data_IF_242724115984
#
_entry.id   IF_242724115984
#
_cell.length_a   1.000
_cell.length_b   1.000
_cell.length_c   1.000
_cell.angle_alpha   90.00
_cell.angle_beta   90.00
_cell.angle_gamma   90.00
#
_symmetry.space_group_name_H-M   'P 1'
#
loop_
_entity.id
_entity.type
_entity.pdbx_description
1 polymer ?
#
# COMPACT_ATOMS: atom_id res chain seq x y z
N UNK A 1 16.11 -48.16 25.65
CA UNK A 1 15.26 -47.22 24.19
C UNK A 1 15.38 -47.36 22.92
N UNK A 2 15.36 -48.03 22.18
CA UNK A 2 16.43 -48.32 20.90
C UNK A 2 15.90 -47.64 19.51
N UNK A 3 16.89 -46.97 19.08
CA UNK A 3 16.58 -46.18 18.13
C UNK A 3 16.52 -47.09 16.68
N UNK A 4 15.33 -46.71 15.96
CA UNK A 4 14.75 -47.20 14.81
C UNK A 4 15.49 -46.61 13.90
N UNK A 5 16.55 -47.85 12.74
CA UNK A 5 17.16 -46.85 11.56
C UNK A 5 16.61 -46.37 10.10
N UNK A 6 16.72 -45.48 9.58
CA UNK A 6 16.25 -45.14 8.04
C UNK A 6 16.70 -46.07 6.81
N UNK A 7 16.31 -46.46 6.47
CA UNK A 7 16.52 -47.22 5.21
C UNK A 7 16.19 -45.90 3.89
N UNK A 8 17.24 -46.00 3.41
CA UNK A 8 17.28 -45.04 1.92
C UNK A 8 16.28 -46.05 0.82
N UNK A 9 15.38 -45.52 0.49
CA UNK A 9 15.06 -45.76 -1.11
C UNK A 9 15.90 -45.73 -2.53
N UNK A 10 16.10 -46.68 -2.97
CA UNK A 10 16.77 -46.76 -4.05
C UNK A 10 15.69 -46.09 -5.29
N UNK A 11 16.39 -44.92 -6.08
CA UNK A 11 15.11 -44.61 -7.19
C UNK A 11 15.72 -45.27 -8.54
N UNK A 12 14.81 -46.06 -9.00
CA UNK A 12 15.13 -46.63 -10.23
C UNK A 12 15.02 -45.67 -11.33
N UNK A 13 16.59 -45.70 -12.41
CA UNK A 13 16.15 -45.37 -13.40
C UNK A 13 15.90 -45.87 -13.94
N UNK A 14 14.98 -46.18 -15.30
CA UNK A 14 14.81 -46.66 -16.64
C UNK A 14 15.81 -46.10 -17.63
N UNK A 15 16.19 -47.06 -18.10
CA UNK A 15 17.02 -47.26 -19.37
C UNK A 15 16.19 -46.47 -20.83
N UNK A 16 16.96 -45.29 -21.40
CA UNK A 16 15.92 -44.81 -22.58
C UNK A 16 16.70 -45.70 -23.65
N UNK A 17 16.00 -46.02 -24.92
CA UNK A 17 16.42 -46.87 -25.46
C UNK A 17 16.42 -45.86 -26.85
N UNK A 18 17.66 -45.71 -27.87
CA UNK A 18 18.13 -45.31 -28.71
C UNK A 18 17.92 -46.21 -29.89
N UNK A 19 16.80 -45.98 -30.31
CA UNK A 19 16.44 -46.35 -31.90
C UNK A 19 16.75 -45.21 -32.77
N UNK A 20 18.23 -45.47 -33.48
CA UNK A 20 18.52 -44.38 -34.74
C UNK A 20 17.47 -44.76 -35.88
N UNK A 21 16.72 -43.47 -36.29
CA UNK A 21 16.24 -43.30 -37.25
C UNK A 21 16.36 -42.47 -38.13
N UNK A 22 17.83 -42.34 -39.13
CA UNK A 22 17.99 -41.42 -40.12
C UNK A 22 16.93 -41.50 -41.21
N UNK A 23 16.43 -40.14 -41.10
CA UNK A 23 15.83 -39.83 -42.51
C UNK A 23 16.39 -38.75 -43.06
N UNK A 24 16.99 -38.10 -43.90
CA UNK A 24 17.58 -37.23 -44.58
C UNK A 24 16.58 -36.77 -46.03
N UNK A 25 15.37 -35.99 -45.23
CA UNK A 25 14.83 -34.29 -45.38
C UNK A 25 15.45 -33.21 -45.45
N UNK A 26 15.92 -32.63 -46.61
CA UNK A 26 15.77 -30.68 -47.16
C UNK A 26 15.17 -30.65 -46.03
N UNK A 27 15.31 -29.92 -45.44
CA UNK A 27 14.47 -28.80 -44.12
C UNK A 27 14.05 -27.55 -44.67
N UNK A 28 13.24 -26.62 -45.20
CA UNK A 28 13.76 -25.64 -45.66
C UNK A 28 13.75 -24.51 -44.59
N UNK A 29 14.61 -23.54 -44.71
CA UNK A 29 15.28 -22.70 -43.75
C UNK A 29 14.11 -21.46 -43.35
N UNK A 30 13.31 -22.09 -42.71
CA UNK A 30 12.22 -21.06 -41.32
C UNK A 30 13.20 -20.13 -40.92
N UNK A 31 13.28 -18.79 -41.64
CA UNK A 31 13.35 -18.14 -40.74
C UNK A 31 12.65 -17.78 -39.65
N UNK A 32 12.66 -18.20 -38.16
CA UNK A 32 12.03 -17.81 -37.13
C UNK A 32 12.55 -16.65 -36.54
N UNK A 33 11.94 -15.25 -36.93
CA UNK A 33 12.15 -13.90 -36.50
C UNK A 33 12.07 -14.09 -34.80
N UNK A 34 13.01 -13.44 -34.65
CA UNK A 34 13.18 -13.31 -32.52
C UNK A 34 12.17 -12.43 -32.06
N UNK A 35 11.02 -13.06 -31.93
CA UNK A 35 9.89 -11.79 -31.46
C UNK A 35 10.78 -11.82 -30.19
N UNK A 36 11.71 -10.90 -29.46
CA UNK A 36 12.23 -10.44 -28.29
C UNK A 36 10.74 -10.89 -27.06
N UNK A 37 10.56 -11.32 -26.56
CA UNK A 37 9.64 -11.83 -24.85
C UNK A 37 9.51 -10.07 -24.45
N UNK A 38 7.73 -10.18 -24.75
CA UNK A 38 7.74 -8.62 -24.20
C UNK A 38 7.50 -8.55 -22.58
N UNK A 39 8.75 -8.26 -22.01
CA UNK A 39 8.30 -8.73 -20.52
C UNK A 39 6.91 -8.41 -20.08
N UNK A 40 6.21 -9.13 -20.14
CA UNK A 40 4.70 -8.59 -19.27
C UNK A 40 5.02 -7.56 -17.96
N UNK A 41 5.14 -6.41 -17.93
CA UNK A 41 5.14 -5.43 -16.69
C UNK A 41 4.07 -6.30 -16.09
N UNK A 42 4.50 -6.64 -14.31
CA UNK A 42 3.33 -7.29 -13.88
C UNK A 42 3.02 -5.78 -13.37
N UNK A 43 1.51 -5.67 -13.47
CA UNK A 43 0.14 -4.77 -12.81
C UNK A 43 1.03 -4.08 -11.13
N UNK A 44 0.94 -2.79 -11.75
CA UNK A 44 1.86 -2.47 -10.36
C UNK A 44 0.36 -2.43 -9.86
N UNK A 45 0.58 -2.61 -7.87
CA UNK A 45 -0.72 -2.75 -7.28
C UNK A 45 -0.44 -1.80 -6.44
N UNK A 46 -1.95 -0.67 -6.92
CA UNK A 46 -2.44 0.89 -6.24
C UNK A 46 -1.54 0.61 -4.92
N UNK A 47 -0.80 2.02 -4.81
CA UNK A 47 -0.35 1.80 -3.51
C UNK A 47 -1.46 2.64 -2.73
N UNK A 48 -1.70 2.18 -1.73
CA UNK A 48 -2.48 2.37 -0.51
C UNK A 48 -1.61 3.95 0.01
N UNK A 49 -3.36 4.71 0.42
CA UNK A 49 -2.74 6.11 1.02
C UNK A 49 -1.76 6.08 1.89
N UNK A 50 -2.14 5.08 3.06
CA UNK A 50 -1.81 4.90 4.32
C UNK A 50 0.09 4.25 3.94
N UNK A 51 0.15 3.89 2.97
CA UNK A 51 1.71 3.47 2.76
C UNK A 51 2.59 5.21 2.10
N UNK A 52 1.60 5.95 1.69
CA UNK A 52 2.25 7.29 1.44
C UNK A 52 3.58 8.16 2.24
N UNK A 53 4.17 8.65 2.15
CA UNK A 53 5.16 9.33 2.73
C UNK A 53 4.16 10.26 3.42
N UNK A 54 3.97 10.82 4.74
CA UNK A 54 3.47 11.52 5.96
C UNK A 54 4.60 12.20 6.11
N UNK A 55 4.62 13.89 6.39
CA UNK A 55 5.14 15.09 7.11
C UNK A 55 4.35 14.57 8.52
N UNK A 56 5.52 14.09 9.09
CA UNK A 56 5.45 14.06 10.67
C UNK A 56 5.75 14.98 11.67
N UNK A 57 4.80 15.28 12.78
CA UNK A 57 5.29 16.14 13.78
C UNK A 57 5.17 15.34 15.39
N UNK A 58 6.43 15.34 15.68
CA UNK A 58 6.60 14.00 17.03
C UNK A 58 6.83 15.33 18.00
N UNK A 59 5.48 14.97 19.08
CA UNK A 59 5.64 15.66 20.56
C UNK A 59 5.00 16.92 20.55
N UNK A 60 4.01 17.05 19.89
CA UNK A 60 2.94 18.43 20.72
C UNK A 60 1.69 17.26 20.47
N UNK A 61 0.61 17.28 21.93
CA UNK A 61 -0.41 18.02 21.70
C UNK A 61 -0.50 19.55 22.00
N UNK A 62 -1.85 19.84 21.01
CA UNK A 62 -1.82 20.93 21.26
C UNK A 62 -2.18 21.86 22.92
N UNK A 63 -1.94 21.04 23.65
CA UNK A 63 -1.85 21.12 25.32
C UNK A 63 -0.55 21.41 25.44
N UNK A 64 0.62 20.99 25.48
CA UNK A 64 1.54 21.01 25.47
C UNK A 64 2.54 22.47 24.77
N UNK A 65 2.18 23.02 23.90
CA UNK A 65 2.70 24.08 22.45
C UNK A 65 2.00 25.52 23.85
N UNK A 66 1.31 25.59 24.43
CA UNK A 66 0.63 26.56 25.47
C UNK A 66 1.25 26.59 26.47
N UNK A 67 1.37 25.81 27.28
CA UNK A 67 2.29 25.70 28.03
C UNK A 67 3.95 25.56 28.52
N UNK A 68 4.27 24.80 27.13
CA UNK A 68 6.03 25.32 27.72
C UNK A 68 6.91 26.09 26.29
N UNK A 69 5.92 26.99 25.56
CA UNK A 69 5.82 27.68 24.45
C UNK A 69 6.98 26.36 23.10
N UNK A 70 6.46 27.52 22.08
CA UNK A 70 7.16 26.64 20.65
C UNK A 70 8.85 25.84 20.96
N UNK A 71 8.83 24.47 21.13
CA UNK A 71 10.31 23.31 20.76
C UNK A 71 10.03 23.76 19.25
N UNK A 72 11.34 24.05 18.74
CA UNK A 72 11.39 23.20 17.25
C UNK A 72 11.27 22.05 17.50
N UNK A 73 10.05 21.41 16.81
CA UNK A 73 9.75 20.01 16.34
C UNK A 73 10.63 19.60 14.79
N UNK A 74 11.24 19.01 14.56
CA UNK A 74 11.69 18.59 13.81
C UNK A 74 10.77 17.62 12.44
N UNK A 75 10.58 18.53 10.95
CA UNK A 75 9.63 17.82 10.26
C UNK A 75 10.53 17.06 9.36
N UNK A 76 9.78 15.45 9.54
CA UNK A 76 10.53 14.86 9.13
C UNK A 76 9.52 13.92 8.19
N UNK A 77 10.08 13.35 6.99
CA UNK A 77 8.99 12.71 6.45
C UNK A 77 9.28 11.04 6.64
N UNK A 78 7.64 10.76 7.34
CA UNK A 78 7.65 8.71 7.32
C UNK A 78 6.44 8.27 6.89
N UNK A 79 6.76 7.01 6.78
CA UNK A 79 5.53 6.08 6.41
C UNK A 79 4.49 5.95 7.28
N UNK A 80 3.48 5.75 7.38
CA UNK A 80 2.20 6.07 8.93
C UNK A 80 1.87 4.45 8.58
N UNK A 81 2.59 3.64 7.76
CA UNK A 81 1.72 2.11 7.91
C UNK A 81 3.07 1.26 8.25
N UNK A 82 4.27 1.47 9.03
CA UNK A 82 5.00 1.17 9.97
C UNK A 82 4.37 0.68 11.45
N UNK A 83 3.10 2.52 11.92
CA UNK A 83 2.34 2.48 13.11
C UNK A 83 1.56 1.84 12.83
N UNK A 84 0.48 1.54 11.59
CA UNK A 84 -0.92 0.63 11.89
C UNK A 84 -0.66 -0.32 12.33
N UNK A 85 -1.65 -1.01 13.12
CA UNK A 85 -2.18 -2.49 12.88
C UNK A 85 -3.15 -2.72 12.04
N UNK A 86 -3.27 -4.22 11.61
CA UNK A 86 -4.03 -4.04 10.44
C UNK A 86 -5.74 -3.76 10.61
N UNK A 87 -6.09 -3.75 12.02
CA UNK A 87 -7.25 -3.16 12.10
C UNK A 87 -7.52 -1.40 12.35
N UNK A 88 -6.46 -1.21 12.67
CA UNK A 88 -6.26 0.60 11.80
C UNK A 88 -6.22 0.79 10.91
N UNK A 89 -5.71 -0.03 9.79
CA UNK A 89 -5.89 0.16 8.23
C UNK A 89 -6.96 -0.38 7.31
N UNK A 90 -7.54 -1.46 8.09
CA UNK A 90 -8.86 -1.30 7.55
C UNK A 90 -10.02 -0.53 8.04
N UNK A 91 -9.79 0.46 9.38
CA UNK A 91 -10.84 1.22 9.37
C UNK A 91 -10.72 2.54 8.63
N UNK A 92 -9.38 3.08 8.74
CA UNK A 92 -8.62 4.11 7.83
C UNK A 92 -8.79 3.78 6.31
N UNK A 93 -9.34 2.74 5.87
CA UNK A 93 -9.47 2.41 4.33
C UNK A 93 -11.15 2.57 4.41
N UNK A 94 -11.58 1.78 5.13
CA UNK A 94 -13.23 1.93 4.86
C UNK A 94 -13.50 3.62 5.24
N UNK A 95 -12.68 4.19 5.71
CA UNK A 95 -13.59 5.85 5.91
C UNK A 95 -12.86 6.51 4.81
N UNK A 96 -11.49 6.13 4.77
CA UNK A 96 -10.82 7.21 3.00
C UNK A 96 -11.96 6.95 1.67
N UNK A 97 -12.60 5.52 2.11
CA UNK A 97 -13.10 5.14 0.38
C UNK A 97 -14.63 5.95 0.77
N UNK A 98 -15.06 5.64 2.19
CA UNK A 98 -16.34 6.21 2.35
C UNK A 98 -16.54 7.80 1.96
N UNK A 99 -15.70 8.64 2.81
CA UNK A 99 -15.41 10.36 2.74
C UNK A 99 -14.99 10.54 1.18
N UNK A 100 -14.45 9.90 0.38
CA UNK A 100 -13.67 10.61 -1.18
C UNK A 100 -15.56 9.92 -2.34
N UNK A 101 -16.49 9.23 -1.37
CA UNK A 101 -17.41 8.88 -2.74
C UNK A 101 -18.37 9.97 -1.58
N UNK A 102 -18.36 9.59 -0.47
CA UNK A 102 -20.07 10.57 0.05
C UNK A 102 -20.31 12.20 0.26
N UNK A 103 -18.70 12.24 0.76
CA UNK A 103 -18.61 13.65 1.64
C UNK A 103 -18.41 15.24 0.70
N UNK A 104 -19.47 16.08 1.09
CA UNK A 104 -18.97 17.34 0.48
C UNK A 104 -17.50 17.57 0.79
N UNK A 105 -16.77 18.53 -0.57
CA UNK A 105 -15.61 19.06 0.15
C UNK A 105 -15.97 20.29 1.11
N UNK A 106 -14.73 19.91 1.90
CA UNK A 106 -14.58 20.40 3.34
C UNK A 106 -15.06 20.19 4.42
N UNK A 107 -15.78 19.14 4.24
CA UNK A 107 -16.54 18.35 5.31
C UNK A 107 -15.97 17.30 5.83
N UNK A 108 -14.94 17.16 6.57
CA UNK A 108 -14.19 16.10 7.82
C UNK A 108 -14.93 14.99 8.24
N UNK A 109 -14.57 13.71 7.79
CA UNK A 109 -15.01 12.69 8.80
C UNK A 109 -13.65 11.83 9.48
N UNK A 110 -13.87 10.99 10.32
CA UNK A 110 -12.66 10.66 11.19
C UNK A 110 -13.45 8.90 11.40
N UNK A 111 -11.98 8.29 11.84
CA UNK A 111 -12.07 7.03 12.36
C UNK A 111 -11.30 6.96 13.66
N UNK A 112 -12.00 6.02 14.53
CA UNK A 112 -10.73 6.04 16.15
C UNK A 112 -10.88 4.24 16.48
N UNK A 113 -9.46 3.87 17.09
CA UNK A 113 -9.50 2.56 17.20
C UNK A 113 -9.06 2.73 18.72
N UNK A 114 -10.14 2.39 20.04
CA UNK A 114 -10.08 2.16 21.07
C UNK A 114 -8.88 1.11 21.22
N UNK A 115 -8.80 0.06 21.01
CA UNK A 115 -7.75 -0.83 21.13
C UNK A 115 -6.17 -0.38 20.98
N UNK A 116 -5.71 0.81 19.50
CA UNK A 116 -4.29 1.31 19.76
C UNK A 116 -4.61 2.43 20.20
N UNK A 117 -5.84 3.61 20.71
CA UNK A 117 -5.48 4.69 20.57
C UNK A 117 -5.35 5.67 19.82
N UNK A 118 -5.23 4.70 18.39
CA UNK A 118 -5.08 5.62 16.98
C UNK A 118 -6.11 6.03 16.80
N UNK A 119 -6.03 7.25 16.10
CA UNK A 119 -7.27 8.00 14.86
C UNK A 119 -6.68 8.38 14.00
N UNK A 120 -7.81 8.89 12.70
CA UNK A 120 -7.46 9.64 11.82
C UNK A 120 -8.69 10.60 11.40
N UNK A 121 -8.44 11.47 10.66
CA UNK A 121 -9.45 12.06 9.68
C UNK A 121 -8.88 11.99 8.34
N UNK A 122 -10.24 12.26 7.48
CA UNK A 122 -10.14 12.71 6.01
C UNK A 122 -10.90 13.57 5.30
N UNK A 123 -10.71 14.67 4.79
CA UNK A 123 -11.56 15.82 4.13
C UNK A 123 -11.06 15.75 2.47
N UNK A 124 -12.33 15.37 1.83
CA UNK A 124 -11.88 16.09 0.32
C UNK A 124 -11.93 17.48 0.46
N UNK A 125 -11.03 17.78 -0.66
CA UNK A 125 -10.67 19.75 -0.37
C UNK A 125 -10.99 19.95 -2.11
N UNK A 126 -10.82 19.11 -3.02
CA UNK A 126 -11.69 19.48 -3.82
C UNK A 126 -12.15 18.11 -5.13
N UNK A 127 -12.82 18.54 -6.21
CA UNK A 127 -13.19 17.60 -6.97
C UNK A 127 -12.79 18.13 -8.55
N UNK A 128 -12.01 17.38 -9.32
CA UNK A 128 -12.02 17.23 -10.48
C UNK A 128 -12.43 16.31 -11.37
N UNK A 129 -13.25 16.52 -12.78
CA UNK A 129 -13.58 15.69 -13.41
C UNK A 129 -13.25 16.07 -14.85
N UNK A 130 -11.96 15.59 -15.12
CA UNK A 130 -11.60 15.65 -16.90
C UNK A 130 -12.68 15.33 -17.56
N UNK A 131 -12.70 15.52 -18.65
CA UNK A 131 -13.45 14.82 -20.28
C UNK A 131 -13.25 13.44 -20.24
N UNK A 132 -14.19 12.31 -20.19
CA UNK A 132 -13.77 11.33 -20.69
C UNK A 132 -12.73 9.87 -19.64
N UNK A 133 -13.33 10.51 -18.20
CA UNK A 133 -12.14 10.17 -17.27
C UNK A 133 -12.85 9.81 -15.94
N UNK A 134 -12.62 9.13 -15.23
CA UNK A 134 -13.61 9.07 -13.61
C UNK A 134 -13.42 10.33 -13.21
N UNK A 135 -13.84 10.66 -11.73
CA UNK A 135 -13.22 11.79 -11.34
C UNK A 135 -12.16 11.61 -10.01
N UNK A 136 -11.78 12.70 -10.14
CA UNK A 136 -10.95 12.70 -9.16
C UNK A 136 -10.80 13.71 -7.85
N UNK A 137 -10.35 13.20 -6.92
CA UNK A 137 -10.78 14.32 -5.62
C UNK A 137 -9.14 14.51 -4.72
N UNK A 138 -9.17 15.64 -4.52
CA UNK A 138 -7.96 16.40 -3.39
C UNK A 138 -8.24 15.90 -2.20
N UNK A 139 -7.50 15.18 -1.45
CA UNK A 139 -7.86 14.97 0.06
C UNK A 139 -6.85 15.90 0.75
N UNK A 140 -6.74 15.75 2.49
CA UNK A 140 -6.11 15.96 3.04
C UNK A 140 -6.11 15.01 4.08
N UNK A 141 -5.43 14.23 4.66
CA UNK A 141 -5.40 13.36 5.81
C UNK A 141 -4.89 13.43 6.86
N UNK A 142 -4.80 12.96 7.85
CA UNK A 142 -4.12 13.21 9.27
C UNK A 142 -4.18 11.82 9.87
N UNK A 143 -3.04 10.98 10.35
CA UNK A 143 -3.14 10.39 11.49
C UNK A 143 -2.63 10.60 12.78
N UNK A 144 -3.47 10.89 14.19
CA UNK A 144 -3.09 10.58 15.27
C UNK A 144 -2.20 9.57 15.79
N UNK A 145 -1.01 8.51 16.31
CA UNK A 145 -0.50 7.67 16.60
C UNK A 145 0.36 7.65 17.92
N UNK A 146 -0.15 7.41 19.16
CA UNK A 146 0.17 7.57 20.02
C UNK A 146 0.00 8.71 20.55
N UNK A 147 0.65 8.49 22.16
CA UNK A 147 0.42 9.89 23.22
C UNK A 147 -0.34 9.64 24.38
N UNK A 148 -0.28 8.69 25.25
CA UNK A 148 -0.80 8.24 26.32
C UNK A 148 0.54 8.59 27.22
N UNK A 149 0.46 9.24 28.35
CA UNK A 149 1.83 9.12 29.38
C UNK A 149 2.47 8.05 29.49
N UNK A 150 2.20 6.84 29.01
CA UNK A 150 2.77 5.65 29.08
C UNK A 150 4.15 5.77 28.19
N UNK A 151 3.63 5.72 26.67
CA UNK A 151 3.85 4.81 25.51
C UNK A 151 5.07 6.67 24.90
N UNK A 152 5.36 7.73 25.27
CA UNK A 152 6.31 8.98 25.09
C UNK A 152 5.01 9.63 24.38
N UNK A 153 5.74 10.30 23.37
CA UNK A 153 5.26 11.74 22.43
C UNK A 153 4.87 11.14 21.36
N UNK A 154 3.07 11.69 21.38
CA UNK A 154 2.41 11.00 20.06
C UNK A 154 3.02 11.42 18.79
N UNK A 155 2.63 11.01 17.68
CA UNK A 155 2.95 11.22 16.19
C UNK A 155 1.80 11.88 15.45
N UNK A 156 1.71 13.12 14.94
CA UNK A 156 0.68 13.71 14.17
C UNK A 156 1.28 13.67 12.83
N UNK A 157 0.61 12.74 11.96
CA UNK A 157 1.01 12.72 10.16
C UNK A 157 -0.01 13.46 9.79
N UNK A 158 0.24 14.24 8.52
CA UNK A 158 -0.59 15.24 8.13
C UNK A 158 0.19 14.89 6.41
N UNK A 159 -0.78 15.13 5.48
CA UNK A 159 -0.27 14.89 4.05
C UNK A 159 -1.83 15.37 3.07
N UNK A 160 -1.60 15.74 2.18
CA UNK A 160 -2.54 15.85 0.95
C UNK A 160 -2.14 15.19 -0.18
N UNK A 161 -3.28 14.66 -0.77
CA UNK A 161 -3.32 13.84 -2.28
C UNK A 161 -3.99 14.11 -3.06
N UNK A 162 -4.18 13.60 -4.27
CA UNK A 162 -5.13 12.84 -5.37
C UNK A 162 -5.12 11.58 -5.23
N UNK A 163 -6.86 11.54 -5.42
CA UNK A 163 -7.14 10.17 -5.48
C UNK A 163 -8.18 9.79 -6.77
N UNK A 164 -8.34 8.93 -7.22
CA UNK A 164 -8.89 8.99 -8.70
C UNK A 164 -9.80 7.47 -8.39
N UNK A 165 -11.18 8.09 -8.55
CA UNK A 165 -12.30 6.59 -8.74
C UNK A 165 -12.32 5.82 -10.02
N UNK A 166 -11.85 4.63 -9.85
CA UNK A 166 -11.88 3.76 -10.88
C UNK A 166 -12.91 2.96 -11.57
N UNK A 167 -12.70 2.74 -12.47
CA UNK A 167 -14.11 1.56 -12.80
C UNK A 167 -14.63 0.73 -12.00
N UNK A 168 -13.95 0.33 -11.46
CA UNK A 168 -14.54 -0.98 -10.06
C UNK A 168 -15.17 -0.20 -8.88
N UNK A 169 -15.32 1.29 -8.89
CA UNK A 169 -16.28 2.50 -7.94
C UNK A 169 -15.29 2.90 -6.72
N UNK A 170 -13.82 1.94 -6.49
CA UNK A 170 -12.76 2.23 -5.72
C UNK A 170 -11.53 3.62 -6.30
N UNK A 171 -11.55 3.87 -4.90
CA UNK A 171 -10.45 5.30 -4.87
C UNK A 171 -9.02 5.11 -4.56
N UNK A 172 -8.61 5.24 -5.89
CA UNK A 172 -6.81 4.77 -5.64
C UNK A 172 -6.12 6.46 -5.51
N UNK A 173 -5.26 6.67 -5.08
CA UNK A 173 -4.20 7.79 -4.52
C UNK A 173 -3.29 7.70 -6.11
N UNK A 174 -2.98 8.72 -7.00
CA UNK A 174 -2.40 9.09 -7.58
C UNK A 174 -0.69 9.43 -6.95
N UNK A 175 0.09 8.43 -7.42
CA UNK A 175 1.68 8.57 -6.85
C UNK A 175 2.19 9.83 -7.87
N UNK A 176 2.70 11.19 -7.34
CA UNK A 176 3.40 11.98 -8.33
C UNK A 176 4.86 11.61 -8.58
#
# INVERSE_FOLDING_TARGET
>A
MPFLPISPQASGLKPVNIAQIVVAGLLPFVLTGCSSPKLAVAPVEPMPFWAMEYTVRIGESDHMALTYGWRYVPVVKERVEVYLSEDDRKRADFLFQSVLEHNPIGVTSSWDNPTTGYSGTVTPTRTVTPPDQPPCRDFVIVFNIGGDESHGYGRYFKETGTACREDAGIWQVLED
#
